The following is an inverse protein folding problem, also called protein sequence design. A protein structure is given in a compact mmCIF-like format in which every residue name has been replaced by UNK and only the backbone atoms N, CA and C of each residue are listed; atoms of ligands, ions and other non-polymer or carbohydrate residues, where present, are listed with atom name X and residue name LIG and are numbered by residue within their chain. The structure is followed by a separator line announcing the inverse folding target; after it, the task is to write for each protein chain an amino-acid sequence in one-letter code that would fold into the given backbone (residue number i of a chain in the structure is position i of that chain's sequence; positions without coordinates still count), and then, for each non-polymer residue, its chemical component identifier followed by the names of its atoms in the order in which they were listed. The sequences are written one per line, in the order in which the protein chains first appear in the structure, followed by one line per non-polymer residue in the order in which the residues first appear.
data_IF_710211050844
#
_entry.id   IF_710211050844
#
_cell.length_a   1.000
_cell.length_b   1.000
_cell.length_c   1.000
_cell.angle_alpha   90.00
_cell.angle_beta   90.00
_cell.angle_gamma   90.00
#
_symmetry.space_group_name_H-M   'P 1'
#
loop_
_entity.id
_entity.type
_entity.pdbx_description
1 polymer ?
#
# COMPACT_ATOMS: atom_id res chain seq x y z
N UNK A 1 -34.29 27.89 12.52
CA UNK A 1 -35.44 28.74 12.42
C UNK A 1 -36.35 27.31 11.91
N UNK A 2 -37.43 27.49 12.58
CA UNK A 2 -38.18 25.91 12.57
C UNK A 2 -39.35 26.79 11.89
N UNK A 3 -39.54 26.07 10.36
CA UNK A 3 -41.06 26.48 9.48
C UNK A 3 -41.92 25.79 10.15
N UNK A 4 -42.67 25.93 10.55
CA UNK A 4 -44.36 25.57 10.39
C UNK A 4 -45.38 25.14 9.49
N UNK A 5 -45.45 24.23 9.08
CA UNK A 5 -46.61 24.11 7.76
C UNK A 5 -48.08 24.53 8.44
N UNK A 6 -48.23 25.75 7.61
CA UNK A 6 -49.61 25.95 8.55
C UNK A 6 -51.06 25.04 7.98
N UNK A 7 -51.09 24.20 7.21
CA UNK A 7 -52.18 23.65 6.73
C UNK A 7 -52.65 22.43 7.35
N UNK A 8 -51.44 21.88 8.06
CA UNK A 8 -51.41 20.50 9.17
C UNK A 8 -50.74 20.94 10.42
N UNK A 9 -50.68 22.14 10.61
CA UNK A 9 -50.01 21.93 12.11
C UNK A 9 -48.90 21.11 12.46
N UNK A 10 -48.26 20.50 11.66
CA UNK A 10 -47.12 19.64 11.58
C UNK A 10 -45.52 19.95 11.35
N UNK A 11 -44.42 20.01 12.04
CA UNK A 11 -43.16 20.58 12.40
C UNK A 11 -42.78 20.02 11.06
N UNK A 12 -41.98 20.68 10.09
CA UNK A 12 -41.42 20.05 8.82
C UNK A 12 -39.96 19.61 9.63
N UNK A 13 -39.50 18.72 9.54
CA UNK A 13 -38.65 18.23 9.39
C UNK A 13 -37.56 18.50 8.17
N UNK A 14 -36.16 19.37 8.07
CA UNK A 14 -35.60 19.93 7.31
C UNK A 14 -34.71 19.04 6.84
N UNK A 15 -35.31 18.01 5.98
CA UNK A 15 -34.26 16.76 5.83
C UNK A 15 -32.73 17.11 4.89
N UNK A 16 -33.27 18.29 4.40
CA UNK A 16 -31.89 18.71 3.43
C UNK A 16 -30.32 18.92 4.02
N UNK A 17 -31.06 19.75 5.50
CA UNK A 17 -29.98 20.04 6.34
C UNK A 17 -29.43 18.88 7.02
N UNK A 18 -30.11 18.05 7.71
CA UNK A 18 -29.47 16.71 8.03
C UNK A 18 -28.76 16.04 7.31
N UNK A 19 -28.69 16.40 5.90
CA UNK A 19 -28.13 15.23 4.89
C UNK A 19 -26.63 16.20 4.98
N UNK A 20 -27.13 17.77 4.83
CA UNK A 20 -25.44 18.66 4.29
C UNK A 20 -24.63 18.61 5.75
N UNK A 21 -25.40 17.72 7.13
CA UNK A 21 -24.75 17.89 7.89
C UNK A 21 -23.86 16.96 8.52
N UNK A 22 -24.60 15.92 8.30
CA UNK A 22 -24.17 14.27 7.49
C UNK A 22 -22.92 14.15 6.70
N UNK A 23 -22.83 15.00 4.82
CA UNK A 23 -22.22 14.80 4.53
C UNK A 23 -20.88 15.44 5.22
N UNK A 24 -21.17 16.42 5.80
CA UNK A 24 -19.82 17.63 6.30
C UNK A 24 -18.76 16.48 7.51
N UNK A 25 -19.81 15.93 8.57
CA UNK A 25 -19.11 14.73 9.13
C UNK A 25 -18.79 13.64 8.37
N UNK A 26 -19.11 13.27 7.46
CA UNK A 26 -18.84 12.30 6.46
C UNK A 26 -17.32 12.94 6.17
N UNK A 27 -17.00 13.77 5.92
CA UNK A 27 -16.18 14.41 5.27
C UNK A 27 -14.77 14.56 6.10
N UNK A 28 -15.32 15.20 7.03
CA UNK A 28 -14.57 15.81 8.57
C UNK A 28 -14.13 14.23 9.15
N UNK A 29 -14.60 13.44 9.05
CA UNK A 29 -14.04 11.73 9.43
C UNK A 29 -13.23 11.14 8.64
N UNK A 30 -13.34 11.76 7.11
CA UNK A 30 -12.54 11.04 6.58
C UNK A 30 -11.11 12.05 6.37
N UNK A 31 -10.89 13.33 6.72
CA UNK A 31 -10.31 14.40 5.99
C UNK A 31 -8.95 14.23 7.45
N UNK A 32 -9.98 14.50 9.03
CA UNK A 32 -8.90 14.59 10.32
C UNK A 32 -8.03 14.09 10.51
N UNK A 33 -8.10 12.10 10.32
CA UNK A 33 -7.10 11.02 10.63
C UNK A 33 -5.59 11.75 9.35
N UNK A 34 -5.83 12.45 8.12
CA UNK A 34 -4.75 12.62 7.49
C UNK A 34 -3.97 13.97 8.13
N UNK A 35 -4.56 14.89 8.58
CA UNK A 35 -4.04 15.93 9.07
C UNK A 35 -3.29 16.04 9.91
N UNK A 36 -3.78 14.75 11.39
CA UNK A 36 -3.20 14.35 12.12
C UNK A 36 -1.89 13.93 12.08
N UNK A 37 -0.77 14.82 11.63
CA UNK A 37 0.34 13.66 11.74
C UNK A 37 1.24 13.53 12.91
N UNK A 38 1.01 12.02 13.25
CA UNK A 38 1.90 11.47 14.38
C UNK A 38 3.11 11.84 14.20
N UNK A 39 3.61 12.39 15.31
CA UNK A 39 5.03 12.97 15.90
C UNK A 39 5.93 11.80 15.73
N UNK A 40 6.60 11.72 14.77
CA UNK A 40 7.88 10.92 14.60
C UNK A 40 8.46 10.33 16.31
N UNK A 41 8.55 9.37 16.76
CA UNK A 41 9.25 9.00 18.12
C UNK A 41 10.53 9.75 17.44
N UNK A 42 11.76 10.31 18.68
CA UNK A 42 12.88 10.21 19.03
C UNK A 42 14.04 9.47 18.45
N UNK A 43 13.69 8.26 19.22
CA UNK A 43 14.08 7.02 18.31
C UNK A 43 14.12 6.71 16.59
N UNK A 44 13.06 7.49 16.33
CA UNK A 44 12.92 7.04 14.71
C UNK A 44 13.59 8.48 13.95
N UNK A 45 13.69 9.94 14.80
CA UNK A 45 14.48 10.56 14.12
C UNK A 45 15.85 10.59 14.28
N UNK A 46 16.31 9.89 15.40
CA UNK A 46 18.26 9.50 15.07
C UNK A 46 18.42 8.26 14.61
N UNK A 47 17.59 7.36 13.89
CA UNK A 47 17.49 6.50 13.29
C UNK A 47 18.27 6.82 11.53
N UNK A 48 17.32 7.92 11.37
CA UNK A 48 16.95 8.69 9.73
C UNK A 48 17.51 9.90 10.05
N UNK A 49 18.53 10.55 10.53
CA UNK A 49 19.82 11.72 10.42
C UNK A 49 19.69 11.88 8.90
N UNK A 50 18.63 12.91 8.34
CA UNK A 50 18.84 13.07 6.60
C UNK A 50 20.90 13.52 6.37
N UNK A 51 21.56 13.99 7.14
CA UNK A 51 22.52 14.52 7.46
C UNK A 51 23.38 13.37 7.23
N UNK A 52 23.18 12.11 7.62
CA UNK A 52 23.88 10.80 7.82
C UNK A 52 23.51 10.26 6.07
N UNK A 53 22.25 10.39 5.97
CA UNK A 53 21.72 9.87 4.73
C UNK A 53 22.24 10.47 3.21
N UNK A 54 23.22 11.65 3.26
CA UNK A 54 23.10 12.45 2.15
C UNK A 54 24.86 12.69 2.30
N UNK A 55 25.59 12.30 0.95
CA UNK A 55 26.82 12.18 0.85
C UNK A 55 27.17 13.47 -0.63
N UNK A 56 27.84 14.68 -0.04
CA UNK A 56 28.54 14.96 -1.26
C UNK A 56 29.50 14.66 -2.06
N UNK A 57 30.28 13.77 -1.54
CA UNK A 57 31.02 12.67 -2.33
C UNK A 57 30.87 11.97 -3.73
N UNK A 58 30.97 11.57 -4.50
CA UNK A 58 30.35 10.62 -5.30
C UNK A 58 30.70 9.13 -4.94
N UNK A 59 29.70 8.37 -4.51
CA UNK A 59 29.51 6.96 -4.02
C UNK A 59 29.74 5.82 -5.48
N UNK A 60 29.95 4.79 -5.01
CA UNK A 60 29.90 3.60 -6.16
C UNK A 60 28.45 3.28 -6.54
N UNK A 61 27.68 3.90 -6.24
CA UNK A 61 26.21 3.56 -6.73
C UNK A 61 26.12 4.06 -8.11
N UNK A 62 25.45 2.73 -8.42
CA UNK A 62 24.73 2.95 -10.29
C UNK A 62 23.65 3.14 -9.77
N UNK A 63 23.05 4.15 -10.73
CA UNK A 63 21.74 4.65 -11.25
C UNK A 63 21.55 4.12 -13.12
N UNK A 64 20.45 3.48 -13.06
CA UNK A 64 19.73 3.40 -14.82
C UNK A 64 18.56 3.84 -14.19
N UNK A 65 18.33 4.59 -15.37
CA UNK A 65 16.84 5.35 -15.65
C UNK A 65 15.52 4.15 -16.72
N UNK A 66 15.05 3.33 -16.65
CA UNK A 66 14.56 2.82 -17.44
C UNK A 66 13.41 3.21 -18.04
N UNK A 67 12.77 3.45 -19.05
CA UNK A 67 11.51 4.57 -19.83
C UNK A 67 10.39 3.45 -19.95
N UNK A 68 11.20 2.11 -20.64
CA UNK A 68 10.09 0.79 -21.62
C UNK A 68 9.63 -0.04 -20.23
N UNK A 69 7.86 -0.15 -19.83
CA UNK A 69 7.84 -0.98 -19.71
C UNK A 69 8.35 -2.27 -19.46
N UNK A 70 8.41 -3.13 -20.65
CA UNK A 70 8.90 -4.44 -20.86
C UNK A 70 10.47 -4.46 -20.16
N UNK A 71 11.32 -3.75 -20.12
CA UNK A 71 12.33 -3.61 -19.95
C UNK A 71 12.49 -3.33 -18.36
N UNK A 72 11.59 -2.29 -17.77
CA UNK A 72 11.92 -3.06 -16.27
C UNK A 72 11.19 -3.88 -15.93
N UNK A 73 10.12 -4.13 -16.82
CA UNK A 73 9.85 -5.81 -15.88
C UNK A 73 10.67 -7.05 -15.80
N UNK A 74 11.85 -6.61 -17.28
CA UNK A 74 13.10 -7.70 -17.18
C UNK A 74 13.67 -7.38 -16.37
N UNK A 75 14.69 -6.25 -16.13
CA UNK A 75 15.09 -5.71 -14.77
C UNK A 75 14.97 -6.65 -13.84
N UNK A 76 13.60 -6.31 -13.38
CA UNK A 76 12.59 -6.49 -11.84
C UNK A 76 13.10 -8.15 -11.89
N UNK A 77 12.72 -8.41 -12.62
CA UNK A 77 12.46 -10.62 -13.20
C UNK A 77 14.12 -10.83 -12.72
N UNK A 78 14.84 -10.40 -13.61
CA UNK A 78 16.22 -10.21 -13.42
C UNK A 78 16.78 -10.47 -11.87
N UNK A 79 16.66 -9.07 -11.53
CA UNK A 79 17.19 -8.91 -10.13
C UNK A 79 16.34 -10.02 -9.00
N UNK A 80 15.38 -10.80 -8.86
CA UNK A 80 14.58 -11.29 -8.07
C UNK A 80 15.55 -12.47 -8.57
N UNK A 81 15.83 -13.22 -9.98
CA UNK A 81 16.34 -14.46 -10.29
C UNK A 81 18.23 -14.44 -9.82
N UNK A 82 18.39 -13.38 -9.64
CA UNK A 82 20.14 -13.41 -8.98
C UNK A 82 19.59 -13.13 -7.45
N UNK A 83 19.00 -13.11 -6.90
CA UNK A 83 19.01 -12.75 -5.27
C UNK A 83 19.16 -14.12 -4.99
N UNK A 84 20.58 -13.53 -3.93
CA UNK A 84 21.17 -14.75 -3.21
C UNK A 84 20.70 -15.00 -1.24
N UNK A 85 20.48 -14.13 -0.87
CA UNK A 85 19.88 -14.05 0.64
C UNK A 85 18.47 -13.75 0.51
N UNK A 86 18.28 -12.52 0.25
CA UNK A 86 17.06 -11.42 0.63
C UNK A 86 15.89 -11.17 -0.51
N UNK A 87 14.75 -10.74 -0.71
CA UNK A 87 13.85 -9.99 -2.02
C UNK A 87 12.97 -9.48 -1.33
N UNK A 88 13.06 -8.20 -0.96
CA UNK A 88 11.88 -7.08 -0.22
C UNK A 88 11.48 -6.70 -1.42
N UNK A 89 9.62 -6.99 -1.46
CA UNK A 89 9.09 -6.37 -2.26
C UNK A 89 8.18 -5.38 -1.95
N UNK A 90 8.02 -4.01 -1.77
CA UNK A 90 7.09 -3.14 -1.57
C UNK A 90 6.73 -2.92 -2.68
N UNK A 91 5.15 -2.63 -2.29
CA UNK A 91 4.20 -2.13 -3.70
C UNK A 91 2.89 -1.85 -3.33
N UNK A 92 2.18 -0.58 -3.58
CA UNK A 92 0.69 -0.16 -3.66
C UNK A 92 -0.11 -1.12 -3.80
N UNK A 93 -0.05 -1.53 -5.20
CA UNK A 93 -0.82 -2.35 -6.13
C UNK A 93 0.12 -3.53 -6.55
N UNK A 94 -0.51 -5.06 -6.85
CA UNK A 94 -0.16 -5.94 -6.59
C UNK A 94 -1.12 -7.31 -7.37
N UNK A 95 -1.38 -7.22 -8.83
CA UNK A 95 -2.58 -7.60 -9.53
C UNK A 95 -1.86 -9.20 -10.00
N UNK A 96 -2.67 -10.03 -9.94
CA UNK A 96 -2.41 -11.12 -10.81
C UNK A 96 -2.56 -10.95 -12.41
N UNK A 97 -2.37 -9.98 -13.10
CA UNK A 97 -2.20 -9.91 -14.54
C UNK A 97 -0.88 -10.63 -14.53
N UNK A 98 -0.66 -10.97 -16.51
CA UNK A 98 0.81 -11.47 -16.89
C UNK A 98 1.91 -10.89 -16.07
N UNK A 99 1.80 -9.78 -16.29
CA UNK A 99 3.81 -9.23 -15.49
C UNK A 99 3.55 -9.76 -13.84
N UNK A 100 2.44 -9.11 -13.12
CA UNK A 100 2.28 -9.81 -11.87
C UNK A 100 2.19 -11.20 -11.58
N UNK A 101 1.80 -12.48 -12.62
CA UNK A 101 2.20 -13.48 -12.04
C UNK A 101 3.79 -13.97 -12.27
N UNK A 102 4.43 -13.41 -13.35
CA UNK A 102 5.68 -13.55 -13.99
C UNK A 102 6.74 -13.19 -12.54
N UNK A 103 6.15 -12.26 -12.14
CA UNK A 103 7.12 -11.40 -10.40
C UNK A 103 6.42 -12.54 -9.21
N UNK A 104 5.16 -13.09 -9.23
CA UNK A 104 5.08 -13.69 -7.88
C UNK A 104 5.32 -15.25 -8.31
N UNK A 105 5.83 -15.78 -9.88
CA UNK A 105 6.68 -17.04 -10.26
C UNK A 105 8.07 -16.57 -9.85
N UNK A 106 8.80 -15.68 -10.29
CA UNK A 106 9.94 -15.20 -9.90
C UNK A 106 10.42 -15.43 -7.94
N UNK A 107 9.56 -14.58 -7.23
CA UNK A 107 9.44 -14.77 -5.95
C UNK A 107 9.53 -16.02 -5.59
N UNK A 108 8.46 -16.80 -6.08
CA UNK A 108 8.61 -18.64 -5.45
C UNK A 108 9.81 -19.38 -5.32
N UNK A 109 10.47 -19.13 -6.94
CA UNK A 109 11.40 -19.39 -7.47
C UNK A 109 12.84 -19.12 -6.82
N UNK A 110 12.49 -17.60 -6.56
CA UNK A 110 13.50 -17.12 -5.07
C UNK A 110 13.49 -18.05 -4.05
N UNK A 111 12.57 -18.25 -3.10
CA UNK A 111 12.04 -18.59 -1.91
C UNK A 111 12.91 -20.23 -2.33
N UNK A 112 12.26 -21.12 -3.37
CA UNK A 112 12.77 -22.89 -3.21
C UNK A 112 14.19 -22.40 -3.37
N UNK A 113 14.94 -21.54 -4.00
CA UNK A 113 16.66 -21.24 -3.59
C UNK A 113 16.97 -20.97 -2.25
N UNK A 114 16.21 -20.82 -1.36
CA UNK A 114 16.02 -20.37 0.29
C UNK A 114 16.70 -18.87 0.32
N UNK A 115 16.51 -18.08 -0.66
CA UNK A 115 15.95 -16.80 -0.74
C UNK A 115 15.07 -16.08 -0.14
N UNK A 116 15.12 -15.54 1.34
CA UNK A 116 13.99 -15.30 2.10
C UNK A 116 13.10 -14.08 1.66
N UNK A 117 12.15 -13.62 0.85
CA UNK A 117 11.30 -13.29 0.54
C UNK A 117 10.52 -12.60 1.24
N UNK A 118 10.36 -11.15 1.32
CA UNK A 118 8.92 -10.21 2.49
C UNK A 118 8.71 -9.73 0.90
N UNK A 119 7.00 -9.40 1.26
CA UNK A 119 6.83 -9.03 0.17
C UNK A 119 5.35 -8.10 1.06
N UNK A 120 5.13 -6.62 0.79
CA UNK A 120 4.41 -5.56 1.29
C UNK A 120 3.82 -5.28 0.91
N UNK A 121 2.48 -5.24 0.84
CA UNK A 121 0.72 -5.05 -0.03
C UNK A 121 -0.02 -4.01 0.61
N UNK A 122 -0.47 -2.96 0.50
CA UNK A 122 -1.28 -1.96 0.84
C UNK A 122 -2.75 -2.68 1.35
N UNK A 123 -3.05 -2.75 2.06
CA UNK A 123 -4.45 -3.15 2.75
C UNK A 123 -5.58 -2.89 2.12
N UNK A 124 -5.78 -2.27 1.11
CA UNK A 124 -7.00 -1.88 0.42
C UNK A 124 -7.05 -2.60 -0.95
N UNK A 125 -5.92 -2.31 -1.52
CA UNK A 125 -5.64 -2.84 -2.65
C UNK A 125 -5.53 -4.29 -2.56
N UNK A 126 -4.37 -5.21 -1.42
CA UNK A 126 -4.22 -6.70 -1.31
C UNK A 126 -5.96 -6.69 -1.00
N UNK A 127 -6.36 -6.34 -0.46
CA UNK A 127 -8.11 -6.80 0.19
C UNK A 127 -9.02 -6.93 -1.55
N UNK A 128 -8.69 -5.94 -1.95
CA UNK A 128 -9.76 -5.93 -3.39
C UNK A 128 -9.06 -7.32 -4.26
N UNK A 129 -7.55 -7.42 -4.63
CA UNK A 129 -6.63 -8.29 -5.43
C UNK A 129 -6.60 -9.28 -5.14
N UNK A 130 -5.93 -9.51 -3.66
CA UNK A 130 -5.68 -10.81 -3.08
C UNK A 130 -6.83 -11.58 -2.77
N UNK A 131 -7.86 -11.39 -2.14
CA UNK A 131 -9.03 -12.01 -1.66
C UNK A 131 -9.24 -13.11 -2.60
N UNK A 132 -9.20 -14.61 -2.39
CA UNK A 132 -9.85 -15.22 -3.20
C UNK A 132 -8.60 -15.80 -4.32
N UNK A 133 -7.65 -15.15 -5.12
CA UNK A 133 -7.22 -15.07 -5.90
C UNK A 133 -5.93 -16.23 -5.49
N UNK A 134 -5.69 -17.30 -6.54
CA UNK A 134 -4.97 -18.76 -5.98
C UNK A 134 -3.92 -18.21 -6.28
N UNK A 135 -3.05 -16.98 -7.10
CA UNK A 135 -1.82 -16.97 -7.02
C UNK A 135 -1.46 -16.86 -6.11
N UNK A 136 -2.20 -15.45 -5.14
CA UNK A 136 -1.63 -14.99 -3.86
C UNK A 136 -1.33 -16.03 -2.52
N UNK A 137 -2.76 -17.01 -2.56
CA UNK A 137 -2.74 -17.88 -1.44
C UNK A 137 -1.60 -18.90 -1.78
N UNK A 138 -1.06 -19.35 -2.88
CA UNK A 138 0.02 -19.77 -3.73
C UNK A 138 1.37 -19.29 -2.95
N UNK A 139 1.85 -18.14 -3.41
CA UNK A 139 2.46 -17.07 -3.08
C UNK A 139 2.54 -16.97 -0.70
N UNK A 140 1.61 -17.21 -0.48
CA UNK A 140 1.74 -16.61 0.89
C UNK A 140 1.73 -17.94 1.24
N UNK A 141 1.77 -19.05 1.29
CA UNK A 141 1.86 -20.55 1.64
C UNK A 141 2.94 -21.72 1.31
N UNK A 142 4.05 -20.30 0.63
CA UNK A 142 5.02 -20.67 -0.03
C UNK A 142 6.76 -20.55 0.90
N UNK A 143 7.02 -21.59 1.88
CA UNK A 143 8.22 -21.44 2.75
C UNK A 143 9.11 -20.33 2.20
N UNK A 144 9.35 -19.90 3.40
CA UNK A 144 10.60 -18.24 3.14
C UNK A 144 10.24 -17.57 2.33
N UNK A 145 8.65 -17.36 1.90
CA UNK A 145 7.90 -16.24 1.51
C UNK A 145 6.97 -15.49 2.81
N UNK A 146 7.72 -13.92 3.48
CA UNK A 146 6.39 -13.10 4.24
C UNK A 146 5.84 -12.62 3.47
N UNK A 147 4.09 -12.31 3.70
CA UNK A 147 3.59 -11.47 3.03
C UNK A 147 2.81 -10.73 4.26
N UNK A 148 3.10 -9.39 4.33
CA UNK A 148 2.71 -8.49 4.88
C UNK A 148 2.11 -7.47 4.49
N UNK A 149 0.89 -6.96 5.29
CA UNK A 149 -0.13 -5.82 4.83
C UNK A 149 0.01 -4.88 5.63
N UNK A 150 0.24 -3.44 4.86
CA UNK A 150 0.20 -2.12 5.62
C UNK A 150 -0.59 -1.76 4.95
N UNK A 151 -1.62 -1.03 6.36
CA UNK A 151 -2.99 -0.61 6.46
C UNK A 151 -3.67 -1.18 6.46
N UNK A 152 -3.80 -2.54 6.97
CA UNK A 152 -4.99 -3.28 6.95
C UNK A 152 -6.41 -2.77 7.07
N UNK A 153 -7.34 -3.15 6.24
CA UNK A 153 -8.84 -2.87 6.40
C UNK A 153 -9.26 -3.51 7.42
N UNK A 154 -9.72 -2.95 8.72
CA UNK A 154 -10.51 -3.35 9.76
C UNK A 154 -11.88 -3.52 9.42
N UNK A 155 -12.79 -4.07 8.93
CA UNK A 155 -13.84 -4.16 8.88
C UNK A 155 -14.63 -4.87 10.43
#
# INVERSE_FOLDING_TARGET
MRTYDLKTGKKKIRWGRFCLIAVFLYIAALTIPYVQHKKVSDHYKKLFDPQECYSEEPGKERAAYITDNTEALEYRLKMIREAKEEVIVSTFDFNADTGGKDVMSALIEAAHRNVHVRLIVDGISGFLDMLGDPYFQALASTENIEVNVYNPVNL
#
